data_IF_753779411743
#
_entry.id   IF_753779411743
#
_cell.length_a   1.000
_cell.length_b   1.000
_cell.length_c   1.000
_cell.angle_alpha   90.00
_cell.angle_beta   90.00
_cell.angle_gamma   90.00
#
_symmetry.space_group_name_H-M   'P 1'
#
loop_
_entity.id
_entity.type
_entity.pdbx_description
1 polymer ?
#
# COMPACT_ATOMS: atom_id res chain seq x y z
N UNK A 1 -20.27 30.65 -20.28
CA UNK A 1 -21.26 29.96 -19.99
C UNK A 1 -20.51 28.80 -20.55
N UNK A 2 -20.78 27.60 -19.25
CA UNK A 2 -20.72 26.00 -19.48
C UNK A 2 -19.27 26.10 -19.75
N UNK A 3 -18.87 25.14 -19.18
CA UNK A 3 -19.47 23.12 -19.41
C UNK A 3 -18.24 22.57 -18.71
N UNK A 4 -18.23 21.76 -17.69
CA UNK A 4 -17.29 20.92 -16.65
C UNK A 4 -18.15 20.50 -15.69
N UNK A 5 -18.79 19.67 -15.66
CA UNK A 5 -19.69 18.94 -15.14
C UNK A 5 -18.22 17.70 -13.87
N UNK A 6 -17.99 17.84 -12.88
CA UNK A 6 -17.59 17.11 -11.83
C UNK A 6 -18.65 16.56 -11.22
N UNK A 7 -19.01 15.40 -11.83
CA UNK A 7 -19.68 14.47 -10.64
C UNK A 7 -18.96 13.96 -10.00
N UNK A 8 -19.85 13.82 -9.32
CA UNK A 8 -19.52 12.67 -7.58
C UNK A 8 -18.89 11.60 -7.88
N UNK A 9 -17.48 11.93 -7.48
CA UNK A 9 -16.66 10.56 -7.50
C UNK A 9 -16.76 10.33 -5.57
N UNK A 10 -18.23 9.51 -5.75
CA UNK A 10 -17.96 8.63 -4.41
C UNK A 10 -16.57 8.70 -3.20
N UNK A 11 -17.16 9.50 -2.06
CA UNK A 11 -16.14 8.89 -0.72
C UNK A 11 -16.47 7.39 -0.32
N UNK A 12 -16.03 6.20 -1.28
CA UNK A 12 -16.37 5.01 -0.81
C UNK A 12 -15.20 5.15 0.58
N UNK A 13 -15.84 4.68 1.76
CA UNK A 13 -14.94 4.24 2.65
C UNK A 13 -14.07 3.24 1.82
N UNK A 14 -12.89 3.35 1.67
CA UNK A 14 -12.18 2.22 1.06
C UNK A 14 -11.57 1.32 2.37
N UNK A 15 -12.04 0.76 2.33
CA UNK A 15 -12.07 -0.81 3.24
C UNK A 15 -10.66 -1.15 3.08
N UNK A 16 -9.73 -0.82 3.64
CA UNK A 16 -8.51 -1.17 3.28
C UNK A 16 -8.61 -2.83 2.70
N UNK A 17 -8.13 -3.14 1.64
CA UNK A 17 -8.05 -4.57 1.87
C UNK A 17 -7.08 -5.83 2.72
N UNK A 18 -6.81 -6.73 2.46
CA UNK A 18 -5.91 -7.21 3.62
C UNK A 18 -4.54 -7.29 2.52
N UNK A 19 -4.38 -7.19 1.45
CA UNK A 19 -3.15 -6.98 1.19
C UNK A 19 -2.73 -5.40 1.09
N UNK A 20 -3.29 -4.54 1.43
CA UNK A 20 -3.21 -3.41 1.62
C UNK A 20 -2.70 -3.00 2.76
N UNK A 21 -3.56 -3.75 3.82
CA UNK A 21 -3.14 -3.53 5.20
C UNK A 21 -1.69 -4.47 5.28
N UNK A 22 -1.48 -5.26 4.75
CA UNK A 22 -0.33 -5.83 4.14
C UNK A 22 0.99 -5.09 4.28
N UNK A 23 0.54 -4.58 3.10
CA UNK A 23 1.75 -3.79 2.67
C UNK A 23 2.18 -2.67 3.30
N UNK A 24 1.24 -2.18 4.39
CA UNK A 24 1.45 -1.28 5.37
C UNK A 24 2.05 -1.72 6.25
N UNK A 25 1.77 -2.71 7.33
CA UNK A 25 2.77 -3.49 7.58
C UNK A 25 4.05 -4.06 7.31
N UNK A 26 4.26 -4.36 6.55
CA UNK A 26 5.69 -4.60 6.26
C UNK A 26 6.48 -3.62 5.42
N UNK A 27 6.08 -2.27 5.13
CA UNK A 27 6.98 -1.15 4.77
C UNK A 27 7.57 -0.47 6.61
N UNK A 28 6.01 -0.54 7.74
CA UNK A 28 6.78 0.35 9.07
C UNK A 28 7.71 -0.80 9.28
N UNK A 29 7.65 -2.40 9.60
CA UNK A 29 8.48 -2.64 9.38
C UNK A 29 10.58 -2.99 8.68
N UNK A 30 10.24 -2.50 7.84
CA UNK A 30 10.82 -2.06 6.63
C UNK A 30 11.53 -1.15 7.55
N UNK A 31 10.80 0.24 7.96
CA UNK A 31 11.07 1.07 8.43
C UNK A 31 12.00 1.24 9.84
N UNK A 32 11.45 0.29 10.69
CA UNK A 32 12.09 0.20 11.89
C UNK A 32 13.45 -0.49 12.05
N UNK A 33 13.59 -1.16 10.53
CA UNK A 33 14.85 -2.27 11.24
C UNK A 33 15.72 -1.06 9.95
N UNK A 34 15.44 -0.04 9.57
CA UNK A 34 16.40 0.83 8.82
C UNK A 34 17.15 0.38 7.51
N UNK A 35 15.93 -0.70 7.08
CA UNK A 35 16.28 -1.42 5.97
C UNK A 35 16.59 -0.57 4.56
N UNK A 36 17.81 -0.45 3.64
CA UNK A 36 17.29 0.18 2.53
C UNK A 36 17.97 -0.44 1.65
N UNK A 37 18.22 0.16 0.57
CA UNK A 37 18.67 -0.89 -0.81
C UNK A 37 18.35 -2.39 -0.85
N UNK A 38 19.19 -3.08 -1.56
CA UNK A 38 18.92 -4.73 -1.61
C UNK A 38 18.12 -5.39 -0.50
N UNK A 39 18.62 -5.09 0.83
CA UNK A 39 17.98 -5.21 2.29
C UNK A 39 16.59 -5.04 2.14
N UNK A 40 16.18 -4.05 2.46
CA UNK A 40 14.37 -3.79 2.03
C UNK A 40 13.77 -4.10 1.38
N UNK A 41 14.68 -4.32 -0.64
CA UNK A 41 13.75 -5.13 -1.13
C UNK A 41 13.47 -6.31 -1.00
N UNK A 42 14.51 -7.00 -0.82
CA UNK A 42 14.47 -8.55 -0.15
C UNK A 42 13.36 -8.96 0.91
N UNK A 43 13.58 -8.41 2.09
CA UNK A 43 12.50 -7.99 3.05
C UNK A 43 11.21 -7.80 2.55
N UNK A 44 10.89 -6.83 1.62
CA UNK A 44 9.74 -6.88 1.27
C UNK A 44 9.15 -8.02 0.09
N UNK A 45 9.79 -8.21 -0.59
CA UNK A 45 9.48 -9.36 -1.35
C UNK A 45 8.76 -10.78 -0.54
N UNK A 46 9.87 -11.13 0.54
CA UNK A 46 9.45 -12.12 1.62
C UNK A 46 8.27 -11.56 2.33
N UNK A 47 7.98 -10.83 2.88
CA UNK A 47 6.97 -9.47 3.51
C UNK A 47 5.71 -10.25 2.63
N UNK A 48 5.78 -9.73 1.25
CA UNK A 48 4.21 -9.70 0.61
C UNK A 48 4.24 -10.80 -0.31
N UNK A 49 5.33 -11.94 -0.15
CA UNK A 49 4.44 -13.11 -0.58
C UNK A 49 3.30 -13.54 -0.09
N UNK A 50 2.82 -14.36 -1.04
CA UNK A 50 1.40 -14.60 -0.98
C UNK A 50 1.86 -16.05 -0.32
N UNK A 51 1.33 -16.36 0.80
CA UNK A 51 1.28 -17.67 1.36
C UNK A 51 0.56 -18.68 0.32
N UNK A 52 1.39 -19.56 -0.27
CA UNK A 52 0.73 -20.10 -1.23
C UNK A 52 -0.28 -21.28 -1.07
#
# INVERSE_FOLDING_TARGET
MAAGLLLAGGAGAAEKTAQQEKMTLCNQHAGAQNLKGDARKTFMSSCLKKSA
#
